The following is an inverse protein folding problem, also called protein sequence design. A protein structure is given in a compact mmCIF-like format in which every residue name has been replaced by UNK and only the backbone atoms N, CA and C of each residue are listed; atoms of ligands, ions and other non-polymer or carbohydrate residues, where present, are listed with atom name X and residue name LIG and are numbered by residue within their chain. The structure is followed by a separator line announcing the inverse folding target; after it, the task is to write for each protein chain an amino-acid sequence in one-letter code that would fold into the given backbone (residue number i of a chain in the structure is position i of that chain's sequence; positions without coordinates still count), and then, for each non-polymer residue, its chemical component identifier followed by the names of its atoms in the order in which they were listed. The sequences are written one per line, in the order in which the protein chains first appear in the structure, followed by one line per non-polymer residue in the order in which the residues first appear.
data_IF_130852968544
#
_entry.id   IF_130852968544
#
_cell.length_a   1.000
_cell.length_b   1.000
_cell.length_c   1.000
_cell.angle_alpha   90.00
_cell.angle_beta   90.00
_cell.angle_gamma   90.00
#
_symmetry.space_group_name_H-M   'P 1'
#
loop_
_entity.id
_entity.type
_entity.pdbx_description
1 polymer ?
#
# COMPACT_ATOMS: atom_id res chain seq x y z
N UNK A 1 -18.53 -16.90 7.98
CA UNK A 1 -17.62 -16.44 8.78
C UNK A 1 -16.43 -15.27 8.51
N UNK A 2 -16.08 -14.63 9.33
CA UNK A 2 -15.41 -13.05 9.65
C UNK A 2 -14.15 -13.35 9.36
N UNK A 3 -13.36 -12.71 8.94
CA UNK A 3 -11.94 -13.21 8.94
C UNK A 3 -10.97 -11.99 9.76
N UNK A 4 -10.20 -11.83 9.99
CA UNK A 4 -9.20 -10.90 10.72
C UNK A 4 -8.92 -9.92 9.30
N UNK A 5 -8.71 -8.61 9.61
CA UNK A 5 -7.85 -7.98 8.58
C UNK A 5 -7.17 -6.74 9.65
N UNK A 6 -6.18 -6.52 9.41
CA UNK A 6 -5.74 -5.08 9.55
C UNK A 6 -5.60 -3.83 8.26
N UNK A 7 -6.65 -3.03 9.32
CA UNK A 7 -6.83 -1.22 8.30
C UNK A 7 -5.51 -0.65 8.81
N UNK A 8 -5.44 -0.10 7.36
CA UNK A 8 -4.30 1.20 7.98
C UNK A 8 -4.70 2.34 6.70
N UNK A 9 -5.07 3.50 8.00
CA UNK A 9 -5.66 4.31 7.13
C UNK A 9 -4.49 5.40 6.50
N UNK A 10 -5.25 6.20 5.56
CA UNK A 10 -4.59 7.59 5.15
C UNK A 10 -3.15 8.24 6.01
N UNK A 11 -3.48 8.43 7.71
CA UNK A 11 -3.10 9.07 8.64
C UNK A 11 -2.00 8.19 9.18
N UNK A 12 -1.97 6.89 9.03
CA UNK A 12 -1.21 5.91 9.17
C UNK A 12 -1.31 5.03 10.52
N UNK A 13 -2.92 5.59 11.01
CA UNK A 13 -3.11 4.26 11.68
C UNK A 13 -3.61 3.11 11.76
N UNK A 14 -3.53 2.12 12.24
CA UNK A 14 -3.40 0.35 12.01
C UNK A 14 -5.00 0.32 12.96
N UNK A 15 -5.64 -0.52 12.70
CA UNK A 15 -6.64 -1.46 13.49
C UNK A 15 -6.84 -2.51 12.54
N UNK A 16 -7.12 -3.53 14.06
CA UNK A 16 -7.40 -4.92 13.42
C UNK A 16 -9.03 -4.57 13.51
N UNK A 17 -9.46 -5.21 12.45
CA UNK A 17 -11.24 -5.26 12.02
C UNK A 17 -11.58 -6.56 11.70
N UNK A 18 -12.86 -7.24 11.94
CA UNK A 18 -13.17 -8.47 11.42
C UNK A 18 -14.38 -7.99 10.28
N UNK A 19 -13.74 -8.52 9.36
CA UNK A 19 -14.90 -8.14 7.93
C UNK A 19 -15.08 -9.78 7.14
N UNK A 20 -16.53 -9.64 7.28
CA UNK A 20 -16.82 -10.61 5.72
C UNK A 20 -16.37 -10.76 4.90
N UNK A 21 -15.94 -11.55 4.27
CA UNK A 21 -15.69 -12.01 2.37
C UNK A 21 -16.34 -11.02 1.02
N UNK A 22 -18.09 -10.67 2.02
CA UNK A 22 -18.83 -10.36 1.25
C UNK A 22 -18.79 -8.55 1.45
N UNK A 23 -18.54 -8.54 2.68
CA UNK A 23 -18.43 -6.86 2.91
C UNK A 23 -17.28 -5.90 2.76
N UNK A 24 -16.41 -7.28 2.29
CA UNK A 24 -15.30 -6.56 1.22
C UNK A 24 -15.47 -6.19 -0.19
N UNK A 25 -15.98 -7.40 -0.75
CA UNK A 25 -16.20 -7.12 -1.97
C UNK A 25 -17.26 -6.33 -2.07
N UNK A 26 -18.39 -5.98 -1.47
CA UNK A 26 -19.20 -4.63 -1.31
C UNK A 26 -18.61 -3.13 -1.77
N UNK A 27 -17.77 -3.35 -0.64
CA UNK A 27 -17.30 -2.11 -0.06
C UNK A 27 -15.74 -2.10 -1.43
N UNK A 28 -15.29 -2.76 -1.44
CA UNK A 28 -13.70 -2.46 -2.56
C UNK A 28 -14.80 -2.69 -4.01
N UNK A 29 -15.71 -2.88 -4.29
CA UNK A 29 -15.90 -3.24 -5.39
C UNK A 29 -15.33 -4.40 -6.40
N UNK A 30 -15.57 -5.42 -5.33
CA UNK A 30 -14.26 -6.64 -5.78
C UNK A 30 -15.25 -7.91 -5.89
N UNK A 31 -14.36 -8.45 -7.32
CA UNK A 31 -15.51 -10.00 -8.04
C UNK A 31 -15.07 -11.11 -6.69
N UNK A 32 -15.63 -11.74 -6.37
CA UNK A 32 -15.11 -12.86 -5.69
C UNK A 32 -13.91 -14.05 -6.04
N UNK A 33 -13.88 -13.43 -7.69
CA UNK A 33 -12.38 -14.23 -7.82
C UNK A 33 -11.44 -13.04 -7.61
N UNK A 34 -11.01 -12.12 -7.22
CA UNK A 34 -10.12 -10.76 -6.94
C UNK A 34 -9.99 -10.98 -5.19
N UNK A 35 -10.70 -11.73 -4.47
CA UNK A 35 -10.83 -12.11 -3.39
C UNK A 35 -10.19 -13.63 -3.35
N UNK A 36 -10.24 -13.93 -3.91
CA UNK A 36 -9.98 -15.59 -3.92
C UNK A 36 -7.98 -15.37 -4.16
N UNK A 37 -7.54 -14.55 -4.77
CA UNK A 37 -6.09 -14.25 -5.14
C UNK A 37 -5.44 -14.05 -3.49
N UNK A 38 -6.30 -13.46 -2.79
CA UNK A 38 -5.81 -13.19 -1.47
C UNK A 38 -6.05 -14.53 -0.41
N UNK A 39 -6.32 -15.14 -0.96
CA UNK A 39 -6.78 -16.74 0.35
C UNK A 39 -5.52 -17.18 0.20
N UNK A 40 -4.86 -17.49 1.35
CA UNK A 40 -3.42 -18.44 1.00
C UNK A 40 -3.72 -19.99 0.86
N UNK A 41 -4.97 -20.36 0.93
CA UNK A 41 -4.79 -21.81 0.24
C UNK A 41 -4.80 -22.21 -1.16
N UNK A 42 -4.71 -21.32 -2.01
CA UNK A 42 -4.06 -20.87 -2.95
C UNK A 42 -2.98 -20.30 -3.84
N UNK A 43 -1.88 -20.96 -4.25
CA UNK A 43 -0.57 -20.15 -5.27
C UNK A 43 -1.22 -19.75 -6.06
N UNK A 44 -1.32 -18.35 -6.18
CA UNK A 44 -1.59 -17.73 -7.33
C UNK A 44 0.13 -16.97 -7.43
N UNK A 45 0.36 -16.46 -8.85
CA UNK A 45 1.50 -16.07 -9.46
C UNK A 45 1.61 -14.72 -8.89
N UNK A 46 2.59 -13.88 -8.83
CA UNK A 46 2.42 -12.42 -8.58
C UNK A 46 1.90 -11.54 -9.39
N UNK A 47 0.68 -11.23 -8.52
CA UNK A 47 0.13 -9.78 -9.82
C UNK A 47 -1.03 -8.89 -8.91
N UNK A 48 -0.86 -7.87 -9.80
CA UNK A 48 -1.47 -6.25 -9.26
C UNK A 48 -2.72 -6.38 -10.32
N UNK A 49 -3.72 -6.57 -9.68
CA UNK A 49 -5.31 -5.82 -10.41
C UNK A 49 -5.73 -4.30 -10.63
N UNK A 50 -5.78 -3.92 -11.27
CA UNK A 50 -6.28 -2.26 -10.82
C UNK A 50 -7.81 -2.20 -10.85
N UNK A 51 -8.57 -2.65 -10.13
CA UNK A 51 -9.80 -1.64 -10.21
C UNK A 51 -10.53 -0.84 -9.78
N UNK A 52 -11.98 -0.46 -10.07
CA UNK A 52 -12.64 1.04 -9.74
C UNK A 52 -12.13 1.17 -8.58
N UNK A 53 -12.37 0.84 -7.33
CA UNK A 53 -12.23 1.28 -6.26
C UNK A 53 -11.51 0.89 -5.49
N UNK A 54 -10.27 -0.07 -6.05
CA UNK A 54 -9.56 -0.70 -5.33
C UNK A 54 -7.87 -0.89 -6.11
N UNK A 55 -6.85 -1.34 -5.83
CA UNK A 55 -5.79 -1.78 -6.16
C UNK A 55 -5.83 -3.27 -5.49
N UNK A 56 -5.61 -4.66 -6.19
CA UNK A 56 -5.50 -5.72 -5.55
C UNK A 56 -4.00 -6.02 -5.58
N UNK A 57 -3.63 -6.27 -4.51
CA UNK A 57 -1.55 -6.37 -4.65
C UNK A 57 -1.68 -8.06 -4.25
N UNK A 58 -1.40 -8.92 -4.56
CA UNK A 58 -0.34 -9.91 -4.40
C UNK A 58 0.52 -10.09 -5.07
N UNK A 59 1.51 -10.33 -4.14
CA UNK A 59 3.41 -10.45 -4.32
C UNK A 59 3.82 -10.52 -3.07
N UNK A 60 4.21 -12.13 -3.74
CA UNK A 60 4.90 -12.95 -2.70
C UNK A 60 4.33 -13.40 -1.86
N UNK A 61 5.19 -12.49 -0.18
CA UNK A 61 4.51 -12.16 1.27
C UNK A 61 3.27 -11.39 1.08
N UNK A 62 3.41 -11.12 0.22
CA UNK A 62 2.43 -9.23 0.63
C UNK A 62 0.89 -9.72 -0.32
N UNK A 63 0.24 -9.73 0.71
CA UNK A 63 -1.44 -9.58 0.08
C UNK A 63 -2.07 -8.61 0.49
N UNK A 64 -2.33 -7.56 -0.53
CA UNK A 64 -3.39 -6.51 0.49
C UNK A 64 -4.52 -6.11 -0.73
N UNK A 65 -5.39 -5.02 -0.25
CA UNK A 65 -6.13 -4.16 -1.01
C UNK A 65 -5.92 -3.03 -0.62
N UNK A 66 -5.55 -2.43 -1.77
CA UNK A 66 -5.55 -0.71 -1.61
C UNK A 66 -6.76 0.04 -2.01
N UNK A 67 -7.23 0.59 -1.01
CA UNK A 67 -8.36 1.57 -1.97
C UNK A 67 -7.66 3.15 -2.11
N UNK A 68 -8.87 4.31 -1.74
CA UNK A 68 -8.27 5.64 -1.65
C UNK A 68 -8.31 6.13 -0.29
N UNK A 69 -8.57 5.38 0.57
CA UNK A 69 -9.10 6.11 1.93
C UNK A 69 -8.39 5.13 3.15
N UNK A 70 -7.62 4.00 2.34
CA UNK A 70 -7.37 2.30 3.41
C UNK A 70 -7.00 1.47 2.45
N UNK A 71 -6.06 0.82 2.87
CA UNK A 71 -5.21 -0.08 2.91
C UNK A 71 -5.53 -1.40 4.01
N UNK A 72 -5.88 -2.28 3.37
CA UNK A 72 -6.79 -3.90 3.78
C UNK A 72 -5.88 -4.88 3.75
N UNK A 73 -4.92 -5.19 4.54
CA UNK A 73 -4.00 -6.26 4.69
C UNK A 73 -4.53 -7.86 5.53
N UNK A 74 -4.60 -8.97 4.60
CA UNK A 74 -4.87 -10.07 5.69
C UNK A 74 -4.51 -10.26 7.17
N UNK A 75 -5.07 -10.56 8.40
CA UNK A 75 -4.09 -10.19 9.28
C UNK A 75 -3.37 -12.27 9.23
N UNK A 76 -2.26 -11.80 9.35
CA UNK A 76 -1.36 -13.37 9.21
C UNK A 76 -0.63 -13.27 10.86
N UNK A 77 -0.26 -13.93 11.46
CA UNK A 77 0.79 -14.04 12.73
C UNK A 77 2.39 -14.19 11.76
N UNK A 78 2.32 -13.62 10.65
CA UNK A 78 3.66 -13.89 9.77
C UNK A 78 4.43 -12.65 10.25
N UNK A 79 5.66 -12.49 10.46
CA UNK A 79 6.17 -11.44 10.95
C UNK A 79 6.44 -10.47 9.42
N UNK A 80 6.45 -11.13 8.82
CA UNK A 80 6.71 -10.15 7.21
C UNK A 80 5.48 -9.59 7.04
N UNK A 81 4.07 -9.66 7.88
CA UNK A 81 2.88 -8.79 7.36
C UNK A 81 3.12 -7.45 8.23
N UNK A 82 3.45 -8.37 9.93
CA UNK A 82 4.01 -7.39 11.21
C UNK A 82 4.76 -6.19 10.46
N UNK A 83 6.06 -6.48 9.95
CA UNK A 83 7.26 -5.39 9.08
C UNK A 83 6.21 -4.68 8.26
N UNK A 84 5.80 -5.23 7.34
CA UNK A 84 5.07 -4.56 6.32
C UNK A 84 3.80 -3.11 6.95
N UNK A 85 3.21 -3.64 7.81
CA UNK A 85 2.20 -2.82 8.58
C UNK A 85 3.19 -1.60 9.12
N UNK A 86 3.81 -2.15 9.65
CA UNK A 86 5.24 -1.08 10.22
C UNK A 86 5.60 -0.20 9.26
N UNK A 87 6.18 -0.21 8.35
CA UNK A 87 6.50 0.57 7.04
C UNK A 87 5.29 1.11 6.80
N UNK A 88 4.32 0.56 6.03
CA UNK A 88 3.36 1.58 6.20
C UNK A 88 2.73 2.23 6.59
N UNK A 89 2.40 2.39 7.92
CA UNK A 89 2.17 3.27 8.80
C UNK A 89 3.35 4.67 9.24
N UNK A 90 4.50 3.96 9.17
CA UNK A 90 5.85 4.90 9.32
C UNK A 90 5.74 5.65 8.02
N UNK A 91 5.56 5.65 6.57
CA UNK A 91 5.46 6.59 5.72
C UNK A 91 4.44 6.98 5.15
N UNK A 92 3.08 6.41 5.60
CA UNK A 92 2.10 7.40 5.76
C UNK A 92 2.38 7.93 6.26
N UNK A 93 2.44 8.51 7.57
CA UNK A 93 2.94 9.62 8.82
C UNK A 93 3.77 10.52 8.46
N UNK A 94 4.53 9.92 7.56
CA UNK A 94 6.19 10.37 7.21
C UNK A 94 5.65 11.87 6.72
N UNK A 95 4.55 11.35 5.22
CA UNK A 95 4.08 13.17 4.36
C UNK A 95 3.30 13.33 5.24
N UNK A 96 2.11 12.91 5.71
CA UNK A 96 1.04 14.10 7.05
C UNK A 96 2.17 15.28 7.37
N UNK A 97 2.94 14.68 7.97
CA UNK A 97 3.88 15.84 8.92
C UNK A 97 4.52 16.67 7.58
N UNK A 98 4.71 16.90 6.83
CA UNK A 98 5.70 17.69 5.83
C UNK A 98 4.93 18.99 5.39
N UNK A 99 3.56 18.77 5.16
CA UNK A 99 2.82 19.97 4.74
C UNK A 99 3.16 21.16 5.86
N UNK A 100 3.41 21.13 6.86
CA UNK A 100 3.58 22.19 7.89
C UNK A 100 4.61 22.53 8.16
N UNK A 101 6.05 22.18 6.92
CA UNK A 101 7.44 23.38 7.53
C UNK A 101 7.42 23.98 5.83
N UNK A 102 6.68 24.01 5.03
CA UNK A 102 7.24 25.11 3.95
C UNK A 102 6.52 26.20 4.14
N UNK A 103 6.78 27.58 5.03
CA UNK A 103 6.92 28.60 4.79
C UNK A 103 8.24 29.45 5.21
N UNK A 104 9.40 29.38 4.57
CA UNK A 104 10.25 30.51 3.97
C UNK A 104 10.98 30.09 3.39
N UNK A 105 11.41 31.19 2.52
CA UNK A 105 12.43 31.54 1.15
C UNK A 105 12.48 30.43 -0.22
N UNK A 106 11.89 30.85 -0.62
CA UNK A 106 12.77 31.67 -2.03
C UNK A 106 13.75 30.91 -3.08
N UNK A 107 13.25 30.36 -4.20
CA UNK A 107 13.59 30.46 -5.61
C UNK A 107 12.88 30.28 -6.63
N UNK A 108 12.50 31.11 -7.18
CA UNK A 108 12.01 30.68 -8.99
C UNK A 108 13.37 30.90 -9.62
N UNK A 109 13.53 30.28 -10.52
CA UNK A 109 14.24 30.26 -11.75
C UNK A 109 15.55 29.13 -11.39
N UNK A 110 15.54 27.95 -12.10
CA UNK A 110 15.81 26.90 -12.88
C UNK A 110 15.16 25.82 -12.40
N UNK A 111 15.04 24.97 -13.60
CA UNK A 111 15.63 24.99 -14.97
C UNK A 111 14.92 23.82 -16.08
N UNK A 112 14.39 24.41 -17.10
CA UNK A 112 13.58 23.05 -18.38
C UNK A 112 14.98 22.47 -18.64
N UNK A 113 15.03 20.83 -18.75
CA UNK A 113 15.80 19.88 -19.08
C UNK A 113 15.02 18.60 -18.77
N UNK A 114 14.90 18.04 -20.25
CA UNK A 114 14.10 16.79 -20.12
C UNK A 114 14.99 15.96 -19.98
N UNK A 115 14.54 14.70 -20.12
CA UNK A 115 14.61 12.78 -19.59
C UNK A 115 15.53 12.89 -18.96
N UNK A 116 14.84 12.17 -17.70
CA UNK A 116 15.08 10.76 -17.23
C UNK A 116 14.91 10.64 -15.97
N UNK A 117 14.01 9.46 -15.86
CA UNK A 117 12.67 9.35 -14.58
C UNK A 117 13.77 8.51 -13.65
N UNK A 118 14.58 9.24 -13.17
CA UNK A 118 14.98 8.33 -11.70
C UNK A 118 13.63 7.93 -10.57
N UNK A 119 13.73 6.21 -11.26
CA UNK A 119 13.02 5.45 -10.53
C UNK A 119 13.80 4.69 -9.04
N UNK A 120 14.72 5.27 -8.63
CA UNK A 120 15.31 4.58 -7.45
C UNK A 120 16.13 5.81 -6.64
N UNK A 121 15.31 6.99 -6.51
CA UNK A 121 15.76 7.99 -5.67
C UNK A 121 15.23 8.19 -4.61
N UNK A 122 15.20 7.39 -3.31
CA UNK A 122 14.66 7.93 -1.87
C UNK A 122 13.87 9.39 -1.61
N UNK A 123 12.83 9.56 -2.43
CA UNK A 123 11.91 10.39 -1.92
C UNK A 123 10.86 10.29 -2.17
N UNK A 124 10.04 9.97 -1.19
CA UNK A 124 8.41 9.83 -1.42
C UNK A 124 8.10 11.13 -1.59
N UNK A 125 7.56 10.65 -2.80
CA UNK A 125 7.40 11.86 -3.57
C UNK A 125 5.97 12.53 -2.98
N UNK A 126 5.61 13.50 -2.01
CA UNK A 126 4.51 13.65 -1.22
C UNK A 126 3.64 14.20 -2.38
N UNK A 127 3.67 14.51 -3.65
CA UNK A 127 2.85 14.77 -4.27
C UNK A 127 1.47 13.09 -5.20
N UNK A 128 2.50 11.77 -4.96
CA UNK A 128 1.41 10.66 -5.36
C UNK A 128 0.08 10.88 -4.14
N UNK A 129 -0.88 10.28 -5.02
CA UNK A 129 -2.20 9.83 -4.29
C UNK A 129 -1.97 8.88 -3.28
N UNK A 130 -2.87 8.52 -2.41
CA UNK A 130 -2.64 7.40 -1.24
C UNK A 130 -2.48 6.17 -1.68
N UNK A 131 -3.41 5.66 -2.65
CA UNK A 131 -3.17 4.10 -3.10
C UNK A 131 -2.09 4.11 -3.88
N UNK A 132 -1.24 5.14 -4.33
CA UNK A 132 0.21 4.57 -5.16
C UNK A 132 0.82 5.15 -4.24
N UNK A 133 1.06 5.61 -3.29
CA UNK A 133 1.99 5.70 -2.14
C UNK A 133 2.08 4.37 -1.18
N UNK A 134 0.75 3.69 -1.16
CA UNK A 134 0.61 2.33 -0.42
C UNK A 134 1.29 0.85 -1.44
N UNK A 135 0.71 1.58 -2.65
CA UNK A 135 1.56 0.47 -3.52
C UNK A 135 2.89 0.65 -3.58
N UNK A 136 3.73 1.80 -3.66
CA UNK A 136 5.28 1.49 -3.52
C UNK A 136 5.42 1.04 -2.36
N UNK A 137 5.09 1.28 -1.35
CA UNK A 137 5.89 0.31 -0.02
C UNK A 137 5.53 -0.81 0.09
N UNK A 138 4.02 -1.31 -0.55
CA UNK A 138 4.23 -2.73 -1.25
C UNK A 138 5.30 -3.57 -2.37
N UNK A 139 5.50 -2.43 -3.64
CA UNK A 139 6.80 -3.12 -3.85
C UNK A 139 7.89 -2.99 -3.35
N UNK A 140 8.50 -2.16 -3.08
CA UNK A 140 9.63 -1.89 -1.92
C UNK A 140 9.49 -3.36 -0.46
N UNK A 141 8.71 -3.32 -0.24
CA UNK A 141 9.06 -4.55 0.53
C UNK A 141 8.75 -5.75 0.23
N UNK A 142 8.06 -6.21 -1.27
CA UNK A 142 8.14 -7.64 -1.98
C UNK A 142 9.53 -7.19 -1.98
N UNK A 143 10.25 -6.61 -3.20
CA UNK A 143 11.72 -6.39 -3.73
C UNK A 143 12.82 -6.75 -2.51
N UNK A 144 12.27 -5.85 -1.14
CA UNK A 144 13.48 -6.31 0.03
C UNK A 144 13.62 -7.89 0.63
N UNK A 145 11.78 -8.40 0.11
CA UNK A 145 11.96 -9.51 0.82
C UNK A 145 12.72 -10.53 -0.56
N UNK A 146 12.75 -10.59 -1.39
CA UNK A 146 13.28 -11.05 -2.56
C UNK A 146 14.49 -10.65 -2.61
N UNK A 147 15.47 -9.82 -2.08
CA UNK A 147 16.86 -9.67 -1.75
C UNK A 147 17.39 -10.03 -0.73
N UNK A 148 16.28 -10.59 0.33
CA UNK A 148 17.25 -11.50 1.16
C UNK A 148 16.81 -13.20 1.26
N UNK A 149 16.79 -13.20 -0.11
CA UNK A 149 16.63 -14.98 -0.17
C UNK A 149 17.91 -14.87 -1.01
#
# INVERSE_FOLDING_TARGET
MASSWIRVDTSGNSQIIELEKFTIMRRCDLSARDLRLLDPLFVYPSTILGREKAIVVKLEQIRCIITADEVLVPNSLDNYVLQYVAELQKRLTAAGVREVRQSDNGNYLRRKRGGRRSFFGNSSSPDLPFEFRALEVALEAACTFLDSQ
#
